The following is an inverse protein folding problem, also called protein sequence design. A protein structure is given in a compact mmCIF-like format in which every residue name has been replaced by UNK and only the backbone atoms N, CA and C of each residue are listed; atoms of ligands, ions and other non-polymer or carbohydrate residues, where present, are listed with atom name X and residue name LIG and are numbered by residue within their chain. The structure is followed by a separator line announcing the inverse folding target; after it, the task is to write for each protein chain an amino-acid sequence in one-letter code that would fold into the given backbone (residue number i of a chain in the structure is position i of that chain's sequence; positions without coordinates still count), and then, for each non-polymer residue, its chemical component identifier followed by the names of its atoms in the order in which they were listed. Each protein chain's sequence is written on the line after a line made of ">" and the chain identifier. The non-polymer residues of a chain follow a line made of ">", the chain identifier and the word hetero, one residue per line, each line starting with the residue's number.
data_IF_126034473630
#
_entry.id   IF_126034473630
#
_cell.length_a   1.000
_cell.length_b   1.000
_cell.length_c   1.000
_cell.angle_alpha   90.00
_cell.angle_beta   90.00
_cell.angle_gamma   90.00
#
_symmetry.space_group_name_H-M   'P 1'
#
loop_
_entity.id
_entity.type
_entity.pdbx_description
1 polymer ?
#
# COMPACT_ATOMS: atom_id res chain seq x y z
N UNK A 1 36.61 18.08 -21.81
CA UNK A 1 35.24 17.34 -20.83
C UNK A 1 34.15 18.37 -20.30
N UNK A 2 33.99 19.17 -21.62
CA UNK A 2 32.94 20.05 -21.31
C UNK A 2 31.79 19.93 -22.45
N UNK A 3 32.38 19.44 -23.16
CA UNK A 3 31.12 19.05 -24.39
C UNK A 3 29.48 18.29 -23.82
N UNK A 4 30.06 17.49 -22.37
CA UNK A 4 28.63 16.62 -22.07
C UNK A 4 28.15 17.50 -20.97
N UNK A 5 28.23 18.46 -20.43
CA UNK A 5 27.61 18.91 -19.41
C UNK A 5 26.70 19.95 -20.10
N UNK A 6 27.14 20.71 -21.19
CA UNK A 6 25.85 20.89 -22.39
C UNK A 6 24.30 20.70 -23.09
N UNK A 7 24.82 19.34 -23.52
CA UNK A 7 23.71 18.39 -23.75
C UNK A 7 22.89 18.08 -22.60
N UNK A 8 23.52 17.66 -21.83
CA UNK A 8 22.66 17.56 -20.04
C UNK A 8 21.92 18.35 -19.91
N UNK A 9 22.65 19.60 -19.94
CA UNK A 9 22.07 21.24 -19.41
C UNK A 9 20.53 21.48 -20.54
N UNK A 10 20.62 21.45 -21.56
CA UNK A 10 20.03 21.36 -22.58
C UNK A 10 18.45 20.68 -22.88
N UNK A 11 19.07 19.37 -22.32
CA UNK A 11 17.74 18.13 -22.30
C UNK A 11 16.77 18.66 -20.56
N UNK A 12 17.98 18.72 -19.83
CA UNK A 12 17.14 19.12 -18.67
C UNK A 12 16.26 20.59 -18.61
N UNK A 13 16.74 21.24 -19.71
CA UNK A 13 15.65 22.74 -19.28
C UNK A 13 14.22 22.57 -20.40
N UNK A 14 14.68 22.07 -21.25
CA UNK A 14 13.29 21.37 -22.05
C UNK A 14 12.37 20.64 -21.81
N UNK A 15 12.30 20.11 -20.34
CA UNK A 15 11.58 19.58 -19.37
C UNK A 15 10.45 20.15 -18.87
N UNK A 16 10.51 21.90 -19.23
CA UNK A 16 9.58 22.64 -18.57
C UNK A 16 8.83 23.69 -19.30
N UNK A 17 9.07 23.44 -20.72
CA UNK A 17 8.63 24.49 -21.33
C UNK A 17 7.70 24.72 -22.52
N UNK A 18 6.20 23.53 -22.02
CA UNK A 18 5.43 23.26 -23.42
C UNK A 18 4.11 22.60 -22.97
N UNK A 19 3.05 23.83 -22.59
CA UNK A 19 1.86 23.57 -22.19
C UNK A 19 1.03 22.92 -23.94
N UNK A 20 0.02 22.27 -24.20
CA UNK A 20 -0.51 21.84 -24.76
C UNK A 20 -1.31 20.39 -24.16
N UNK A 21 -1.88 20.42 -23.68
CA UNK A 21 -3.20 19.37 -23.00
C UNK A 21 -4.04 19.88 -23.81
N UNK A 22 -4.41 19.14 -24.62
CA UNK A 22 -5.63 18.95 -25.50
C UNK A 22 -6.93 18.82 -24.11
N UNK A 23 -7.68 20.47 -24.08
CA UNK A 23 -8.69 20.60 -23.33
C UNK A 23 -10.21 19.84 -23.32
N UNK A 24 -10.36 18.75 -23.48
CA UNK A 24 -11.41 17.89 -24.17
C UNK A 24 -11.20 16.83 -23.27
N UNK A 25 -11.21 15.74 -22.12
CA UNK A 25 -12.05 15.19 -21.86
C UNK A 25 -12.46 15.21 -20.51
N UNK A 26 -13.24 15.62 -19.83
CA UNK A 26 -14.47 16.31 -18.90
C UNK A 26 -15.01 14.33 -18.22
N UNK A 27 -13.76 14.07 -17.27
CA UNK A 27 -14.50 13.10 -16.21
C UNK A 27 -14.39 13.59 -14.59
N UNK A 28 -15.37 14.23 -14.31
CA UNK A 28 -15.79 14.24 -12.77
C UNK A 28 -14.89 13.86 -11.81
N UNK A 29 -13.96 14.84 -11.45
CA UNK A 29 -13.10 14.31 -10.41
C UNK A 29 -13.97 15.14 -9.04
N UNK A 30 -13.99 14.84 -8.46
CA UNK A 30 -14.38 15.26 -6.72
C UNK A 30 -13.11 15.93 -6.45
N UNK A 31 -13.12 17.66 -6.69
CA UNK A 31 -12.29 18.26 -6.19
C UNK A 31 -12.29 18.17 -4.62
N UNK A 32 -12.45 17.45 -3.33
CA UNK A 32 -12.95 17.68 -2.23
C UNK A 32 -11.49 17.31 -1.36
N UNK A 33 -10.82 16.32 -1.62
CA UNK A 33 -9.25 15.90 -0.84
C UNK A 33 -8.19 17.05 -1.13
N UNK A 34 -8.33 18.10 -0.11
CA UNK A 34 -7.14 18.96 0.18
C UNK A 34 -5.79 17.76 -0.04
N UNK A 35 -4.59 18.27 -0.36
CA UNK A 35 -3.29 17.90 -0.23
C UNK A 35 -2.70 17.95 1.49
N UNK A 36 -3.11 17.74 2.20
CA UNK A 36 -3.25 17.65 3.64
C UNK A 36 -1.83 16.20 3.52
N UNK A 37 -0.67 16.65 3.63
CA UNK A 37 0.12 15.38 4.41
C UNK A 37 -0.19 15.41 5.83
N UNK A 38 -1.18 15.03 6.09
CA UNK A 38 -1.49 14.91 7.30
C UNK A 38 -0.67 13.45 7.79
N UNK A 39 0.34 13.61 9.02
CA UNK A 39 0.55 12.58 9.70
C UNK A 39 -0.09 11.95 10.27
N UNK A 40 0.24 10.62 9.48
CA UNK A 40 -0.55 9.46 8.75
C UNK A 40 -0.23 8.30 7.73
N UNK A 41 -0.47 7.58 7.85
CA UNK A 41 -0.31 6.12 6.31
C UNK A 41 -1.42 6.48 5.89
N UNK A 42 -1.73 7.20 4.70
CA UNK A 42 -2.55 7.58 3.75
C UNK A 42 -3.52 6.12 3.50
N UNK A 43 -4.81 6.46 2.89
CA UNK A 43 -5.87 4.76 2.14
C UNK A 43 -4.34 4.35 1.39
N UNK A 44 -4.51 2.70 1.52
CA UNK A 44 -4.14 1.89 0.21
C UNK A 44 -4.12 2.37 -1.06
N UNK A 45 -3.15 2.04 -1.93
CA UNK A 45 -3.34 2.44 -3.29
C UNK A 45 -4.31 1.46 -4.23
N UNK A 46 -5.31 2.05 -4.56
CA UNK A 46 -6.28 1.15 -5.55
C UNK A 46 -5.52 0.95 -6.59
N UNK A 47 -6.35 0.13 -7.32
CA UNK A 47 -5.41 -0.71 -8.62
C UNK A 47 -5.43 0.70 -9.58
N UNK A 48 -6.60 1.35 -9.51
CA UNK A 48 -6.32 1.98 -10.53
C UNK A 48 -5.78 2.94 -10.85
N UNK A 49 -5.26 3.53 -9.71
CA UNK A 49 -4.51 4.42 -8.57
C UNK A 49 -2.79 3.72 -9.30
N UNK A 50 -2.38 2.65 -9.27
CA UNK A 50 -1.49 1.58 -9.43
C UNK A 50 -1.32 1.83 -10.98
N UNK A 51 -2.16 1.41 -11.82
CA UNK A 51 -2.20 1.44 -12.94
C UNK A 51 -1.68 2.95 -13.64
N UNK A 52 -2.49 3.68 -12.82
CA UNK A 52 -1.75 5.02 -13.72
C UNK A 52 -0.29 5.41 -13.54
N UNK A 53 0.07 5.26 -12.17
CA UNK A 53 1.70 5.37 -11.82
C UNK A 53 2.27 4.37 -12.58
N UNK A 54 2.14 3.15 -13.08
CA UNK A 54 2.64 2.13 -13.78
C UNK A 54 3.10 2.93 -15.36
N UNK A 55 1.62 3.48 -15.97
CA UNK A 55 1.75 3.95 -17.73
C UNK A 55 2.65 5.23 -16.86
N UNK A 56 2.42 6.14 -16.06
CA UNK A 56 2.72 7.91 -15.89
C UNK A 56 4.53 7.00 -15.97
N UNK A 57 4.77 6.36 -15.64
CA UNK A 57 6.32 5.46 -15.02
C UNK A 57 7.02 5.49 -16.49
N UNK A 58 5.94 4.37 -17.54
CA UNK A 58 6.22 3.60 -19.06
C UNK A 58 6.50 4.83 -19.78
N UNK A 59 5.86 6.02 -19.55
CA UNK A 59 6.26 7.54 -20.57
C UNK A 59 7.14 8.02 -20.15
N UNK A 60 8.40 7.72 -19.09
CA UNK A 60 9.38 8.44 -18.66
C UNK A 60 9.49 9.74 -17.56
N UNK A 61 7.89 10.03 -16.92
CA UNK A 61 8.24 10.25 -15.97
C UNK A 61 8.77 10.48 -14.93
N UNK A 62 9.65 11.17 -14.32
CA UNK A 62 10.08 10.92 -13.18
C UNK A 62 9.41 10.42 -11.87
N UNK A 63 9.47 9.88 -10.80
CA UNK A 63 8.50 9.36 -9.93
C UNK A 63 8.53 10.20 -8.89
N UNK A 64 9.32 11.78 -8.52
CA UNK A 64 8.71 13.21 -7.91
C UNK A 64 7.94 13.38 -8.54
N UNK A 65 7.83 13.46 -10.16
CA UNK A 65 6.54 14.36 -10.95
C UNK A 65 5.40 13.36 -10.87
N UNK A 66 5.44 11.69 -10.72
CA UNK A 66 4.64 11.09 -10.79
C UNK A 66 3.24 11.07 -9.12
N UNK A 67 4.62 11.25 -8.27
CA UNK A 67 3.85 11.61 -6.53
C UNK A 67 3.16 13.33 -6.45
N UNK A 68 3.39 13.98 -7.28
CA UNK A 68 2.98 15.30 -7.27
C UNK A 68 1.94 15.63 -7.91
N UNK A 69 1.86 14.80 -9.74
CA UNK A 69 0.61 14.54 -9.98
C UNK A 69 -0.59 13.51 -9.31
N UNK A 70 -0.12 12.68 -8.45
CA UNK A 70 -1.13 11.96 -8.03
C UNK A 70 -1.15 12.22 -6.44
N UNK A 71 -0.64 12.99 -6.19
CA UNK A 71 -0.98 13.63 -4.68
C UNK A 71 -0.54 12.30 -4.06
N UNK A 72 0.71 11.59 -4.02
CA UNK A 72 1.13 10.36 -3.20
C UNK A 72 2.56 10.59 -3.09
N UNK A 73 3.16 9.89 -1.60
CA UNK A 73 4.10 10.16 -1.53
C UNK A 73 5.08 9.24 -2.53
N UNK A 74 6.30 9.83 -2.49
CA UNK A 74 7.41 9.16 -3.34
C UNK A 74 7.80 7.83 -2.91
N UNK A 75 7.88 7.40 -1.83
CA UNK A 75 8.26 6.06 -1.28
C UNK A 75 6.59 5.11 -1.68
N UNK A 76 5.76 5.79 -1.74
CA UNK A 76 4.57 5.00 -2.46
C UNK A 76 4.53 4.44 -4.05
N UNK A 77 4.82 5.39 -4.71
CA UNK A 77 5.42 4.98 -5.74
C UNK A 77 6.02 4.37 -6.61
N UNK A 78 7.29 4.44 -5.70
CA UNK A 78 8.54 3.65 -5.84
C UNK A 78 7.97 1.96 -5.24
N UNK A 79 7.28 2.13 -4.70
CA UNK A 79 6.78 0.59 -3.85
C UNK A 79 5.91 0.11 -4.57
N UNK A 80 5.19 0.88 -5.37
CA UNK A 80 4.23 0.56 -6.69
C UNK A 80 4.97 -0.29 -7.59
N UNK A 81 5.60 1.01 -8.14
CA UNK A 81 6.86 0.49 -9.47
C UNK A 81 7.32 -0.73 -8.97
N UNK A 82 8.02 -1.01 -7.73
CA UNK A 82 9.01 -2.11 -7.31
C UNK A 82 7.78 -3.58 -7.63
N UNK A 83 6.48 -3.41 -7.20
CA UNK A 83 5.70 -4.51 -7.25
C UNK A 83 5.77 -4.73 -8.55
N UNK A 84 5.49 -3.67 -9.52
CA UNK A 84 4.60 -3.84 -11.34
C UNK A 84 5.85 -4.73 -11.64
N UNK A 85 6.95 -4.32 -11.39
CA UNK A 85 8.49 -5.11 -11.82
C UNK A 85 8.82 -6.73 -11.37
N UNK A 86 7.53 -7.53 -10.45
CA UNK A 86 7.78 -8.34 -9.61
C UNK A 86 8.38 -8.54 -8.67
N UNK A 87 8.90 -7.31 -7.63
CA UNK A 87 9.09 -7.42 -6.70
C UNK A 87 8.35 -7.78 -5.39
N UNK A 88 8.55 -9.13 -5.28
CA UNK A 88 7.73 -9.49 -4.20
C UNK A 88 7.88 -8.67 -2.64
N UNK A 89 7.12 -7.76 -2.84
CA UNK A 89 6.09 -7.10 -2.06
C UNK A 89 4.81 -7.93 -1.61
N UNK A 90 4.70 -8.73 -2.22
CA UNK A 90 3.14 -9.01 -1.82
C UNK A 90 3.06 -9.01 0.05
N UNK A 91 2.00 -8.02 0.87
CA UNK A 91 2.07 -7.65 2.45
C UNK A 91 2.35 -9.17 2.99
N UNK A 92 2.91 -9.78 3.30
CA UNK A 92 2.58 -11.03 4.14
C UNK A 92 1.39 -10.94 5.52
N UNK A 93 0.67 -11.29 5.22
CA UNK A 93 -1.13 -10.92 5.84
C UNK A 93 -0.64 -11.26 7.57
N UNK A 94 -0.29 -10.19 8.15
CA UNK A 94 0.22 -10.03 9.48
C UNK A 94 -0.07 -10.65 10.08
N UNK A 95 0.52 -12.15 10.56
CA UNK A 95 -0.09 -13.05 11.49
C UNK A 95 -0.57 -12.72 13.16
N UNK A 96 -1.65 -13.06 13.12
CA UNK A 96 -2.74 -12.51 14.25
C UNK A 96 -1.96 -12.90 15.51
N UNK A 97 -2.86 -11.97 16.74
CA UNK A 97 -1.88 -11.84 17.80
C UNK A 97 -1.62 -13.99 18.11
N UNK A 98 -1.07 -14.46 18.94
CA UNK A 98 -1.01 -15.58 19.43
C UNK A 98 -1.96 -16.09 20.30
N UNK A 99 -2.60 -17.29 20.40
CA UNK A 99 -3.47 -17.78 20.82
C UNK A 99 -2.86 -18.04 22.13
N UNK A 100 -3.93 -17.49 23.79
CA UNK A 100 -3.99 -17.69 24.48
C UNK A 100 -3.74 -19.09 25.38
N UNK A 101 -4.25 -20.04 24.36
CA UNK A 101 -4.41 -21.45 24.61
C UNK A 101 -3.21 -21.82 23.81
N UNK A 102 -2.75 -23.28 24.51
CA UNK A 102 -2.12 -24.21 23.65
C UNK A 102 -2.87 -25.29 22.71
N UNK A 103 -2.55 -25.41 21.49
CA UNK A 103 -3.16 -26.65 20.73
C UNK A 103 -3.50 -27.80 21.82
N UNK A 104 -3.33 -28.56 22.81
CA UNK A 104 -3.38 -29.20 23.31
C UNK A 104 -4.31 -28.72 24.41
N UNK A 105 -4.36 -27.50 25.00
CA UNK A 105 -5.68 -27.32 25.99
C UNK A 105 -7.01 -26.89 25.40
N UNK A 106 -6.88 -26.39 23.86
CA UNK A 106 -7.65 -26.23 22.99
C UNK A 106 -8.24 -27.39 22.40
N UNK A 107 -7.56 -28.70 22.24
CA UNK A 107 -8.10 -30.05 22.07
C UNK A 107 -9.35 -31.03 23.35
N UNK A 108 -8.53 -30.06 24.50
CA UNK A 108 -8.94 -30.48 26.02
C UNK A 108 -10.15 -29.99 26.20
N UNK A 109 -10.01 -28.63 26.06
CA UNK A 109 -11.75 -27.77 26.40
C UNK A 109 -12.92 -27.92 25.40
N UNK A 110 -12.54 -28.33 23.98
CA UNK A 110 -13.43 -28.91 22.98
C UNK A 110 -14.18 -30.08 23.84
N UNK A 111 -13.07 -31.38 24.39
CA UNK A 111 -13.63 -32.78 24.88
C UNK A 111 -14.10 -32.32 26.05
N UNK A 112 -13.86 -31.18 27.12
CA UNK A 112 -14.84 -31.46 27.95
C UNK A 112 -16.01 -30.40 27.81
N UNK A 113 -15.56 -29.64 27.01
CA UNK A 113 -17.50 -28.89 26.67
C UNK A 113 -18.46 -29.93 25.86
N UNK A 114 -17.44 -30.88 25.13
CA UNK A 114 -18.34 -31.63 24.38
C UNK A 114 -19.46 -32.69 25.54
N UNK A 115 -18.84 -32.92 26.92
CA UNK A 115 -20.07 -33.47 27.47
C UNK A 115 -20.82 -32.19 28.20
N UNK A 116 -22.35 -33.28 28.26
CA UNK A 116 -23.83 -32.77 29.12
C UNK A 116 -23.37 -31.78 30.14
N UNK A 117 -23.79 -30.69 30.47
CA UNK A 117 -23.82 -29.95 31.46
C UNK A 117 -23.13 -29.29 32.20
N UNK A 118 -21.61 -28.90 31.40
CA UNK A 118 -20.70 -27.92 31.67
C UNK A 118 -20.99 -26.83 31.38
N UNK A 119 -20.67 -25.53 32.86
CA UNK A 119 -20.57 -24.36 32.13
C UNK A 119 -18.96 -24.10 31.78
N UNK A 120 -19.08 -22.86 31.06
CA UNK A 120 -17.32 -22.92 30.93
C UNK A 120 -15.95 -22.49 31.79
N UNK A 121 -17.00 -21.97 32.92
CA UNK A 121 -15.96 -22.04 34.29
C UNK A 121 -16.20 -23.28 34.61
N UNK A 122 -16.40 -24.26 34.55
CA UNK A 122 -16.21 -25.60 34.73
C UNK A 122 -15.44 -26.34 33.76
N UNK A 123 -15.55 -25.98 32.73
CA UNK A 123 -14.60 -26.49 31.66
C UNK A 123 -13.15 -25.88 31.67
N UNK A 124 -13.30 -24.58 31.92
CA UNK A 124 -11.94 -24.21 32.69
C UNK A 124 -10.91 -24.54 33.61
N UNK A 125 -11.93 -24.32 34.96
CA UNK A 125 -11.29 -25.18 35.95
C UNK A 125 -10.69 -26.84 36.03
N UNK A 126 -11.53 -27.45 34.82
CA UNK A 126 -11.26 -28.54 34.92
C UNK A 126 -9.94 -29.20 34.22
N UNK A 127 -9.66 -27.98 32.26
CA UNK A 127 -8.40 -28.11 31.88
C UNK A 127 -7.58 -26.95 32.44
N UNK A 128 -7.11 -26.13 33.29
CA UNK A 128 -6.84 -25.62 34.13
C UNK A 128 -6.00 -24.70 33.38
N UNK A 129 -6.59 -24.27 32.22
CA UNK A 129 -6.21 -22.77 31.81
C UNK A 129 -6.56 -21.38 31.94
N UNK A 130 -5.54 -20.94 31.85
CA UNK A 130 -5.68 -19.17 33.23
C UNK A 130 -6.24 -18.39 31.90
#
# INVERSE_FOLDING_TARGET
>A
MEAFHEVVTIICTSKYMGKSIDENECDSFDESTPLNFRMGRGPAVTDREAGRIVRLHEGGVSERAIADRVGRSRGCVRNVLAKAKGGVAAAKKKTGPKLKVSERDARLLVREASKTGNSARKVKAAVGVQ
#
